data_IF_620716635462
#
_entry.id   IF_620716635462
#
_cell.length_a   1.000
_cell.length_b   1.000
_cell.length_c   1.000
_cell.angle_alpha   90.00
_cell.angle_beta   90.00
_cell.angle_gamma   90.00
#
_symmetry.space_group_name_H-M   'P 1'
#
loop_
_entity.id
_entity.type
_entity.pdbx_description
1 polymer ?
#
# COMPACT_ATOMS: atom_id res chain seq x y z
N UNK A 1 29.74 24.01 -31.73
CA UNK A 1 28.68 23.46 -31.97
C UNK A 1 28.94 21.74 -32.08
N UNK A 2 28.67 21.48 -30.49
CA UNK A 2 28.63 20.15 -30.45
C UNK A 2 27.60 19.15 -30.65
N UNK A 3 27.66 18.24 -31.41
CA UNK A 3 26.19 17.12 -31.66
C UNK A 3 26.04 16.53 -30.34
N UNK A 4 24.68 16.80 -30.07
CA UNK A 4 24.08 15.93 -28.96
C UNK A 4 24.06 14.63 -29.71
N UNK A 5 24.33 13.34 -29.11
CA UNK A 5 24.04 11.87 -29.37
C UNK A 5 22.67 12.12 -29.51
N UNK A 6 21.60 10.95 -30.56
CA UNK A 6 20.44 10.51 -30.86
C UNK A 6 20.35 9.73 -29.83
N UNK A 7 19.12 10.64 -28.74
CA UNK A 7 18.21 9.21 -27.48
C UNK A 7 17.70 8.47 -28.46
N UNK A 8 18.28 7.17 -28.30
CA UNK A 8 18.10 5.60 -28.50
C UNK A 8 16.37 5.52 -27.91
N UNK A 9 15.54 5.23 -29.47
CA UNK A 9 14.13 5.05 -28.93
C UNK A 9 14.32 3.18 -28.82
N UNK A 10 14.80 3.01 -27.55
CA UNK A 10 14.76 1.39 -27.15
C UNK A 10 13.71 1.56 -26.31
N UNK A 11 13.35 2.08 -25.51
CA UNK A 11 12.30 2.19 -24.84
C UNK A 11 10.57 1.79 -24.93
N UNK A 12 10.28 2.56 -26.35
CA UNK A 12 9.14 2.50 -27.09
C UNK A 12 8.80 1.23 -27.77
N UNK A 13 10.13 0.18 -28.11
CA UNK A 13 9.88 -1.18 -28.64
C UNK A 13 9.49 -2.05 -27.52
N UNK A 14 9.94 -1.61 -26.26
CA UNK A 14 9.68 -2.50 -25.38
C UNK A 14 8.56 -2.61 -24.79
N UNK A 15 7.53 -1.34 -25.00
CA UNK A 15 6.35 -0.86 -24.58
C UNK A 15 5.76 -0.92 -25.56
N UNK A 16 5.76 -1.48 -26.70
CA UNK A 16 4.41 -2.16 -27.80
C UNK A 16 4.64 -2.99 -27.87
N UNK A 17 6.13 -4.09 -27.54
CA UNK A 17 5.61 -5.39 -26.74
C UNK A 17 4.99 -5.78 -26.33
N UNK A 18 4.97 -5.64 -25.23
CA UNK A 18 4.54 -5.72 -23.71
C UNK A 18 2.66 -6.03 -24.18
N UNK A 19 2.47 -4.54 -24.42
CA UNK A 19 1.09 -4.11 -25.33
C UNK A 19 0.73 -5.29 -26.67
N UNK A 20 1.65 -5.72 -27.07
CA UNK A 20 1.16 -6.82 -28.35
C UNK A 20 1.22 -7.57 -27.29
N UNK A 21 1.86 -8.07 -27.04
CA UNK A 21 1.79 -9.33 -26.24
C UNK A 21 0.09 -9.69 -25.49
N UNK A 22 0.14 -8.72 -24.74
CA UNK A 22 -1.23 -8.69 -24.06
C UNK A 22 -2.34 -8.47 -24.60
N UNK A 23 -2.47 -7.79 -25.91
CA UNK A 23 -3.81 -8.12 -27.19
C UNK A 23 -3.68 -9.76 -27.38
N UNK A 24 -2.50 -10.55 -27.26
CA UNK A 24 -2.37 -11.67 -27.79
C UNK A 24 -3.08 -13.07 -27.07
N UNK A 25 -3.28 -12.56 -25.47
CA UNK A 25 -2.99 -13.36 -24.55
C UNK A 25 -4.90 -13.85 -24.55
N UNK A 26 -5.05 -15.47 -25.20
CA UNK A 26 -6.44 -15.79 -25.23
C UNK A 26 -7.06 -16.35 -23.96
N UNK A 27 -8.07 -16.22 -24.14
CA UNK A 27 -9.01 -16.58 -22.93
C UNK A 27 -8.65 -16.70 -21.53
N UNK A 28 -9.01 -15.64 -20.61
CA UNK A 28 -9.07 -15.32 -19.56
C UNK A 28 -8.76 -16.22 -18.23
N UNK A 29 -7.84 -16.85 -18.64
CA UNK A 29 -7.49 -17.78 -16.91
C UNK A 29 -6.84 -16.79 -16.05
N UNK A 30 -7.29 -16.27 -14.79
CA UNK A 30 -6.65 -16.09 -13.72
C UNK A 30 -5.59 -16.49 -13.21
N UNK A 31 -4.94 -17.94 -13.69
CA UNK A 31 -4.11 -18.63 -13.14
C UNK A 31 -3.90 -19.96 -14.12
N UNK A 32 -2.93 -20.03 -14.59
CA UNK A 32 -2.54 -21.02 -15.76
C UNK A 32 -2.16 -22.35 -14.46
N UNK A 33 -2.48 -23.37 -14.75
CA UNK A 33 -2.53 -24.89 -13.92
C UNK A 33 -0.79 -25.03 -15.03
N UNK A 34 0.18 -25.34 -14.03
CA UNK A 34 1.10 -25.67 -15.02
C UNK A 34 1.37 -27.48 -15.17
N UNK A 35 1.11 -27.76 -13.81
CA UNK A 35 1.06 -29.30 -13.01
C UNK A 35 -0.19 -29.87 -12.69
N UNK A 36 -0.87 -30.55 -12.58
CA UNK A 36 -2.04 -31.01 -11.57
C UNK A 36 -1.58 -32.64 -11.75
N UNK A 37 -1.72 -33.11 -9.99
CA UNK A 37 -1.80 -34.72 -9.88
C UNK A 37 -2.29 -35.11 -10.69
N UNK A 38 -2.29 -36.28 -10.60
CA UNK A 38 -3.67 -37.42 -10.56
C UNK A 38 -5.06 -37.71 -10.01
N UNK A 39 -4.87 -37.32 -9.00
CA UNK A 39 -5.64 -37.11 -7.75
C UNK A 39 -5.95 -35.65 -7.72
N UNK A 40 -5.65 -34.65 -8.09
CA UNK A 40 -5.76 -33.28 -8.22
C UNK A 40 -5.69 -32.48 -6.99
N UNK A 41 -4.79 -33.74 -5.87
CA UNK A 41 -4.79 -32.91 -4.81
C UNK A 41 -3.38 -31.97 -4.33
N UNK A 42 -2.22 -32.04 -5.82
CA UNK A 42 -1.32 -31.26 -5.71
C UNK A 42 -1.33 -30.49 -7.00
N UNK A 43 -1.54 -29.22 -7.31
CA UNK A 43 -1.37 -28.54 -8.14
C UNK A 43 -0.68 -27.46 -8.36
N UNK A 44 0.49 -27.39 -9.63
CA UNK A 44 1.35 -26.28 -9.95
C UNK A 44 0.79 -24.72 -10.32
N UNK A 45 0.25 -23.98 -10.24
CA UNK A 45 -0.09 -23.10 -11.31
C UNK A 45 0.94 -21.21 -11.11
N UNK A 46 0.83 -20.92 -12.19
CA UNK A 46 1.50 -19.68 -12.53
C UNK A 46 0.32 -18.58 -12.86
N UNK A 47 -0.33 -17.68 -12.48
CA UNK A 47 -0.18 -16.21 -12.48
C UNK A 47 0.42 -14.90 -12.64
N UNK A 48 -0.30 -14.08 -12.72
CA UNK A 48 0.28 -12.81 -12.14
C UNK A 48 -1.06 -11.26 -13.00
N UNK A 49 0.42 -10.43 -13.44
CA UNK A 49 -0.48 -9.14 -14.37
C UNK A 49 1.26 -8.45 -15.07
N UNK A 50 0.43 -7.67 -15.94
CA UNK A 50 1.53 -6.47 -16.30
C UNK A 50 0.70 -5.30 -16.03
N UNK A 51 1.30 -4.29 -15.73
CA UNK A 51 0.78 -3.35 -15.55
C UNK A 51 1.47 -1.72 -16.03
N UNK A 52 0.82 -1.16 -16.70
CA UNK A 52 1.77 0.33 -17.54
C UNK A 52 0.98 1.48 -16.81
N UNK A 53 1.66 2.18 -15.86
CA UNK A 53 1.27 3.78 -15.41
C UNK A 53 2.03 4.48 -16.38
N UNK A 54 1.33 5.52 -16.65
CA UNK A 54 2.57 6.70 -16.96
C UNK A 54 1.17 8.10 -16.91
N UNK A 55 2.11 9.37 -16.16
CA UNK A 55 1.68 10.24 -15.96
C UNK A 55 2.52 11.33 -15.78
N UNK A 56 1.96 12.64 -15.72
CA UNK A 56 2.65 13.85 -15.41
C UNK A 56 2.25 14.47 -14.31
N UNK A 57 3.42 15.09 -13.53
CA UNK A 57 3.30 15.38 -12.04
C UNK A 57 3.59 17.03 -11.95
N UNK A 58 2.86 18.13 -11.92
CA UNK A 58 3.52 19.62 -11.29
C UNK A 58 3.53 19.48 -10.24
N UNK A 59 4.82 19.24 -9.53
CA UNK A 59 5.19 19.72 -8.70
C UNK A 59 5.02 21.13 -7.39
N UNK A 60 4.58 20.97 -6.74
CA UNK A 60 4.14 22.01 -5.25
C UNK A 60 5.43 21.66 -4.46
N UNK A 61 6.78 21.93 -4.73
CA UNK A 61 7.78 21.76 -4.06
C UNK A 61 8.93 22.55 -4.70
N UNK A 62 9.67 23.68 -4.11
CA UNK A 62 10.70 24.23 -4.06
C UNK A 62 11.78 23.75 -3.28
N UNK A 63 13.11 24.28 -3.54
CA UNK A 63 14.21 23.93 -3.24
C UNK A 63 15.52 22.67 -3.43
N UNK A 64 14.36 21.78 -4.23
CA UNK A 64 14.97 20.39 -4.69
C UNK A 64 15.16 20.13 -6.32
N UNK A 65 15.10 21.80 -7.12
CA UNK A 65 15.60 21.98 -8.00
C UNK A 65 14.50 20.90 -9.22
N UNK A 66 13.68 20.59 -8.78
CA UNK A 66 12.53 19.90 -9.55
C UNK A 66 12.24 20.48 -11.47
N UNK A 67 11.73 20.03 -12.44
CA UNK A 67 11.25 21.07 -13.25
C UNK A 67 9.83 21.18 -13.14
N UNK A 68 9.30 22.00 -13.70
CA UNK A 68 7.81 22.60 -13.29
C UNK A 68 6.80 21.42 -13.56
N UNK A 69 7.24 20.64 -14.57
CA UNK A 69 6.72 19.03 -15.12
C UNK A 69 7.47 18.18 -15.00
N UNK A 70 6.55 17.07 -14.44
CA UNK A 70 7.85 15.45 -14.43
C UNK A 70 6.89 14.59 -14.90
N UNK A 71 7.53 14.20 -16.55
CA UNK A 71 7.08 13.01 -16.50
C UNK A 71 7.38 11.50 -15.69
N UNK A 72 6.45 10.69 -15.63
CA UNK A 72 6.37 9.26 -14.98
C UNK A 72 5.99 8.54 -16.20
N UNK A 73 6.48 7.48 -16.12
CA UNK A 73 6.01 6.09 -16.45
C UNK A 73 6.65 4.86 -16.10
N UNK A 74 5.84 4.02 -15.35
CA UNK A 74 6.01 2.79 -14.66
C UNK A 74 5.41 1.67 -15.22
N UNK A 75 6.60 0.77 -16.03
CA UNK A 75 6.03 -0.59 -16.72
C UNK A 75 6.32 -2.01 -15.21
N UNK A 76 5.19 -2.52 -14.82
CA UNK A 76 5.55 -3.30 -13.77
C UNK A 76 5.07 -5.11 -14.63
N UNK A 77 5.92 -6.02 -14.15
CA UNK A 77 5.70 -7.32 -14.87
C UNK A 77 5.84 -8.25 -13.38
N UNK A 78 4.50 -8.48 -13.00
CA UNK A 78 4.43 -9.67 -11.40
C UNK A 78 4.01 -11.08 -12.18
N UNK A 79 4.41 -12.35 -11.50
CA UNK A 79 4.70 -13.61 -11.84
C UNK A 79 4.08 -14.18 -10.29
N UNK A 80 2.80 -14.95 -10.10
CA UNK A 80 2.56 -15.31 -9.27
C UNK A 80 2.79 -17.06 -9.27
N UNK A 81 3.54 -17.51 -8.67
CA UNK A 81 3.89 -19.05 -8.38
C UNK A 81 3.19 -19.65 -7.22
N UNK A 82 2.53 -20.51 -7.41
CA UNK A 82 1.97 -21.17 -6.23
C UNK A 82 1.92 -22.91 -6.97
N UNK A 83 2.17 -23.50 -5.39
CA UNK A 83 1.98 -24.94 -5.19
C UNK A 83 1.18 -25.05 -4.22
N UNK A 84 0.15 -25.84 -4.37
CA UNK A 84 -0.46 -26.39 -3.45
C UNK A 84 -0.31 -28.09 -3.29
N UNK A 85 -0.41 -28.36 -2.02
CA UNK A 85 -0.14 -29.70 -1.79
C UNK A 85 -0.96 -30.36 -0.72
N UNK A 86 -1.90 -31.12 -1.28
CA UNK A 86 -3.84 -31.27 -0.62
C UNK A 86 -3.96 -30.56 0.28
N UNK A 87 -4.38 -30.51 1.29
CA UNK A 87 -4.79 -29.93 2.80
C UNK A 87 -3.60 -29.70 3.75
N UNK A 88 -2.69 -30.01 2.73
CA UNK A 88 -1.23 -29.97 3.94
C UNK A 88 -0.52 -28.39 3.70
N UNK A 89 -0.32 -28.09 3.13
CA UNK A 89 0.43 -27.20 2.86
C UNK A 89 -0.04 -25.92 1.71
N UNK A 90 0.44 -24.69 1.32
CA UNK A 90 0.87 -24.28 0.01
C UNK A 90 1.80 -23.11 0.24
N UNK A 91 2.81 -23.04 -0.97
CA UNK A 91 3.89 -22.31 -1.29
C UNK A 91 3.80 -21.70 -2.37
N UNK A 92 4.02 -20.03 -2.31
CA UNK A 92 3.72 -18.94 -2.92
C UNK A 92 5.24 -17.75 -3.09
N UNK A 93 5.42 -17.95 -4.54
CA UNK A 93 6.36 -17.43 -4.74
C UNK A 93 5.66 -16.19 -5.76
N UNK A 94 6.32 -14.87 -5.36
CA UNK A 94 5.77 -13.78 -6.42
C UNK A 94 6.86 -12.96 -6.72
N UNK A 95 7.27 -12.52 -7.85
CA UNK A 95 8.15 -11.93 -8.40
C UNK A 95 7.82 -11.03 -9.22
N UNK A 96 8.38 -9.50 -8.82
CA UNK A 96 7.98 -8.16 -8.96
C UNK A 96 9.10 -7.67 -10.14
N UNK A 97 8.70 -6.97 -11.44
CA UNK A 97 9.58 -6.61 -12.31
C UNK A 97 9.13 -5.21 -12.27
N UNK A 98 9.94 -4.07 -11.94
CA UNK A 98 9.00 -2.79 -12.04
C UNK A 98 10.20 -1.88 -12.91
N UNK A 99 9.72 -1.58 -14.31
CA UNK A 99 10.86 -0.19 -14.80
C UNK A 99 10.39 0.77 -14.81
N UNK A 100 10.90 1.70 -14.24
CA UNK A 100 10.12 3.18 -13.80
C UNK A 100 11.20 4.12 -14.47
N UNK A 101 10.44 5.25 -15.53
CA UNK A 101 10.80 6.10 -16.24
C UNK A 101 10.66 7.48 -15.51
N UNK A 102 11.68 8.38 -15.13
CA UNK A 102 10.98 9.90 -14.63
C UNK A 102 11.73 10.71 -15.43
N UNK A 103 10.89 12.03 -15.17
CA UNK A 103 12.02 13.13 -16.39
C UNK A 103 12.87 14.02 -15.34
N UNK A 104 13.00 13.62 -14.22
CA UNK A 104 13.63 14.54 -13.65
C UNK A 104 14.84 13.06 -12.56
N UNK A 105 16.19 13.29 -12.61
CA UNK A 105 17.03 12.45 -11.20
C UNK A 105 16.99 12.62 -9.84
N UNK A 106 16.13 13.75 -9.54
CA UNK A 106 16.27 14.81 -8.09
C UNK A 106 14.89 12.78 -7.56
N UNK A 107 14.75 12.42 -6.28
CA UNK A 107 14.37 11.84 -5.69
C UNK A 107 13.10 12.55 -5.87
N UNK A 108 11.33 11.54 -6.22
CA UNK A 108 10.47 12.45 -5.77
C UNK A 108 10.18 12.48 -4.21
N UNK A 109 10.57 13.58 -3.58
CA UNK A 109 10.68 13.34 -2.38
C UNK A 109 9.37 14.01 -1.74
N UNK A 110 7.59 13.65 -2.08
CA UNK A 110 6.37 13.49 -1.67
C UNK A 110 5.66 12.25 -2.14
N UNK A 111 6.42 11.16 -2.22
CA UNK A 111 5.19 10.07 -1.87
C UNK A 111 4.41 9.70 -2.66
N UNK A 112 4.06 10.32 -3.51
CA UNK A 112 2.85 9.68 -4.36
C UNK A 112 3.52 8.61 -5.77
N UNK A 113 2.88 7.16 -4.97
CA UNK A 113 3.73 5.65 -5.72
C UNK A 113 4.55 5.16 -5.08
N UNK A 114 5.28 5.39 -4.40
CA UNK A 114 6.11 5.00 -3.39
C UNK A 114 5.77 4.82 -2.12
N UNK A 115 5.87 3.08 -1.33
CA UNK A 115 5.46 2.61 -0.26
C UNK A 115 7.16 2.38 -0.13
N UNK A 116 7.54 2.83 1.26
CA UNK A 116 9.13 2.33 1.49
C UNK A 116 8.82 0.78 1.18
N UNK A 117 9.37 -0.37 1.20
CA UNK A 117 9.68 -1.75 1.69
C UNK A 117 10.25 -2.03 2.60
N UNK A 118 9.18 -2.96 3.45
CA UNK A 118 9.87 -3.35 5.19
C UNK A 118 10.96 -3.67 5.15
N UNK A 119 11.40 -3.97 6.70
CA UNK A 119 13.13 -4.17 6.68
C UNK A 119 12.98 -5.00 7.03
N UNK A 120 13.98 -6.02 5.92
CA UNK A 120 14.29 -7.58 6.00
C UNK A 120 15.39 -7.84 5.65
N UNK A 121 16.02 -8.93 7.09
CA UNK A 121 17.27 -9.14 6.69
C UNK A 121 18.00 -10.01 5.62
N UNK A 122 16.52 -10.62 4.83
CA UNK A 122 17.68 -11.23 3.63
C UNK A 122 16.97 -10.65 2.47
N UNK A 123 17.81 -9.62 1.41
CA UNK A 123 17.63 -8.76 0.92
C UNK A 123 17.32 -10.04 -0.56
N UNK A 124 16.12 -9.74 -0.88
CA UNK A 124 15.89 -10.19 -2.21
C UNK A 124 15.41 -9.47 -3.58
N UNK A 125 16.04 -7.98 -3.34
CA UNK A 125 15.59 -7.67 -4.11
C UNK A 125 16.83 -7.29 -5.12
N UNK A 126 16.85 -6.79 -6.24
CA UNK A 126 18.04 -5.81 -7.06
C UNK A 126 17.94 -4.93 -8.17
N UNK A 127 18.58 -3.92 -7.32
CA UNK A 127 18.24 -2.73 -8.79
C UNK A 127 19.47 -3.38 -10.29
N UNK A 128 18.82 -3.59 -11.55
CA UNK A 128 19.28 -3.98 -12.43
C UNK A 128 19.84 -2.81 -13.22
N UNK A 129 19.09 -1.73 -13.42
CA UNK A 129 19.47 -0.74 -13.68
C UNK A 129 19.25 0.69 -12.95
N UNK A 130 19.89 1.56 -12.93
CA UNK A 130 19.65 2.97 -12.03
C UNK A 130 20.33 3.96 -12.86
N UNK A 131 20.15 4.58 -14.04
CA UNK A 131 20.54 5.59 -14.91
C UNK A 131 20.19 6.33 -15.20
N UNK A 132 19.95 7.69 -15.03
CA UNK A 132 19.24 9.08 -15.94
C UNK A 132 17.87 8.87 -15.70
N UNK A 133 17.43 8.27 -14.73
CA UNK A 133 15.62 8.83 -14.05
C UNK A 133 15.59 7.33 -14.15
N UNK A 134 16.10 6.58 -15.06
CA UNK A 134 15.21 4.95 -15.21
C UNK A 134 16.02 4.12 -14.24
N UNK A 135 14.95 3.52 -13.33
CA UNK A 135 15.20 2.32 -12.95
C UNK A 135 14.49 1.06 -13.06
N UNK A 136 15.72 -0.27 -13.36
CA UNK A 136 14.99 -1.36 -12.97
C UNK A 136 15.21 -2.15 -12.17
N UNK A 137 14.21 -2.53 -11.32
CA UNK A 137 14.11 -3.44 -9.98
C UNK A 137 13.11 -4.48 -10.07
N UNK A 138 13.99 -5.48 -9.78
CA UNK A 138 13.63 -6.82 -9.55
C UNK A 138 13.11 -6.96 -7.60
N UNK A 139 12.14 -7.59 -7.40
CA UNK A 139 11.97 -7.69 -6.02
C UNK A 139 10.60 -9.13 -5.80
N UNK A 140 11.58 -9.62 -5.18
CA UNK A 140 10.95 -11.12 -4.45
C UNK A 140 9.91 -10.62 -3.26
N UNK A 141 8.94 -9.83 -3.55
CA UNK A 141 7.73 -9.96 -2.51
C UNK A 141 6.68 -10.58 -1.61
N UNK A 142 6.81 -12.02 -2.22
CA UNK A 142 6.16 -13.06 -1.83
C UNK A 142 7.03 -14.11 -1.86
N UNK A 143 7.63 -14.83 -0.45
CA UNK A 143 8.21 -15.38 -0.07
C UNK A 143 7.79 -16.79 0.75
N UNK A 144 6.52 -17.41 0.54
CA UNK A 144 5.88 -18.11 1.69
C UNK A 144 5.50 -19.75 1.59
N UNK A 145 5.48 -20.30 2.61
CA UNK A 145 5.18 -21.72 3.11
C UNK A 145 3.92 -21.63 4.01
N UNK A 146 2.77 -21.71 3.68
CA UNK A 146 2.12 -22.70 4.85
C UNK A 146 1.75 -23.95 5.46
N UNK A 147 1.59 -24.02 6.63
CA UNK A 147 0.98 -25.23 6.50
C UNK A 147 0.04 -25.39 7.28
N UNK A 148 -1.13 -26.19 7.17
CA UNK A 148 -2.59 -26.35 7.35
C UNK A 148 -2.43 -27.42 8.88
N UNK A 149 -1.96 -27.12 10.08
CA UNK A 149 -2.04 -28.44 10.84
C UNK A 149 -3.37 -28.60 11.59
N UNK A 150 -4.60 -28.70 11.09
CA UNK A 150 -5.53 -29.41 11.73
C UNK A 150 -6.41 -27.79 11.77
N UNK A 151 -6.04 -27.42 13.04
CA UNK A 151 -7.10 -26.06 13.79
C UNK A 151 -6.05 -25.06 13.94
N UNK A 152 -4.50 -25.28 13.48
CA UNK A 152 -3.47 -24.37 13.18
C UNK A 152 -2.74 -24.12 12.33
N UNK A 153 -2.81 -23.02 11.69
CA UNK A 153 -2.11 -22.59 10.22
C UNK A 153 -0.80 -21.79 10.78
N UNK A 154 0.53 -22.12 10.25
CA UNK A 154 1.42 -22.10 10.46
C UNK A 154 1.86 -21.87 8.77
N UNK A 155 2.11 -20.06 8.99
CA UNK A 155 3.06 -19.22 7.99
C UNK A 155 4.80 -18.89 8.28
N UNK A 156 5.53 -19.59 7.14
CA UNK A 156 6.77 -18.82 7.48
C UNK A 156 7.01 -18.44 6.08
N UNK A 157 8.11 -17.23 6.30
CA UNK A 157 8.46 -16.31 5.11
C UNK A 157 8.40 -15.16 4.99
N UNK A 158 8.26 -14.32 3.62
CA UNK A 158 7.76 -13.55 3.34
C UNK A 158 6.49 -13.20 3.08
N UNK A 159 5.91 -12.66 3.34
CA UNK A 159 3.99 -12.42 3.91
C UNK A 159 3.34 -11.18 3.37
N UNK A 160 2.47 -10.96 2.99
CA UNK A 160 1.57 -9.03 3.59
C UNK A 160 0.69 -9.87 4.88
N UNK A 161 0.92 -8.68 5.50
CA UNK A 161 0.09 -8.77 6.94
C UNK A 161 -0.89 -7.73 6.94
N UNK A 162 -2.11 -7.75 7.51
CA UNK A 162 -3.24 -6.69 7.66
C UNK A 162 -3.90 -6.94 9.08
N UNK A 163 -3.22 -6.22 9.58
CA UNK A 163 -4.00 -6.15 11.12
C UNK A 163 -4.85 -4.92 11.00
N UNK A 164 -4.76 -4.14 10.86
CA UNK A 164 -6.30 -3.16 10.42
C UNK A 164 -7.27 -3.26 9.86
N UNK A 165 -8.61 -2.54 10.40
CA UNK A 165 -9.82 -2.54 9.86
C UNK A 165 -10.60 -1.41 9.18
N UNK A 166 -9.48 -0.31 9.38
CA UNK A 166 -9.92 0.91 8.74
C UNK A 166 -9.54 1.05 7.18
N UNK A 167 -9.67 1.55 6.35
CA UNK A 167 -9.71 2.21 4.91
C UNK A 167 -9.01 3.23 4.45
N UNK A 168 -9.22 4.68 4.86
CA UNK A 168 -8.59 5.68 4.25
C UNK A 168 -7.74 6.44 5.12
N UNK A 169 -7.60 5.85 6.78
CA UNK A 169 -5.92 5.72 7.24
C UNK A 169 -6.06 4.58 8.55
N UNK A 170 -5.28 3.99 8.05
CA UNK A 170 -4.55 2.32 8.71
C UNK A 170 -4.18 2.95 9.95
N UNK A 171 -4.12 2.31 10.95
CA UNK A 171 -3.57 2.63 12.47
C UNK A 171 -3.17 1.15 12.37
N UNK A 172 -3.98 0.37 12.57
CA UNK A 172 -3.11 -1.12 13.26
C UNK A 172 -2.19 -1.70 12.50
N UNK A 173 -2.13 -1.40 10.92
CA UNK A 173 -1.46 -1.91 9.78
C UNK A 173 0.18 -1.46 9.91
N UNK A 174 0.88 -2.13 11.35
CA UNK A 174 2.06 -2.07 11.73
C UNK A 174 3.29 -3.07 11.13
N UNK A 175 2.84 -3.36 10.01
CA UNK A 175 3.34 -4.62 9.60
C UNK A 175 4.60 -4.18 8.65
N UNK A 176 3.00 -4.00 7.48
CA UNK A 176 3.54 -3.09 6.61
C UNK A 176 2.05 -1.91 6.60
N UNK A 177 2.04 -0.96 5.82
CA UNK A 177 1.08 -0.19 5.59
C UNK A 177 0.93 0.53 4.06
N UNK A 178 -0.40 0.25 3.59
CA UNK A 178 -0.18 1.59 1.95
C UNK A 178 -0.14 2.58 2.06
N UNK A 179 0.81 3.01 1.52
CA UNK A 179 0.45 4.64 1.58
C UNK A 179 -0.59 5.20 0.98
N UNK A 180 -1.16 5.93 1.31
CA UNK A 180 -2.76 6.80 0.96
C UNK A 180 -2.13 7.27 -0.57
N UNK A 181 -0.86 7.58 -0.84
CA UNK A 181 -0.41 7.93 -2.17
C UNK A 181 -0.04 6.65 -3.16
N UNK A 182 -0.23 5.96 -2.66
CA UNK A 182 0.00 4.93 -3.35
C UNK A 182 -0.70 4.59 -5.17
N UNK A 183 -0.41 4.26 -5.93
CA UNK A 183 -0.94 4.40 -7.68
C UNK A 183 -1.63 2.77 -7.80
N UNK A 184 -0.48 2.11 -6.99
CA UNK A 184 -1.17 0.41 -7.11
C UNK A 184 -1.15 -0.35 -6.11
N UNK A 185 -2.58 -0.34 -5.12
CA UNK A 185 -2.65 -1.09 -4.32
C UNK A 185 -3.30 -2.22 -4.83
N UNK A 186 -2.87 -2.98 -5.45
CA UNK A 186 -3.10 -4.27 -5.88
C UNK A 186 -2.64 -5.40 -5.02
N UNK A 187 -1.21 -5.02 -4.49
CA UNK A 187 -0.72 -5.88 -3.66
C UNK A 187 0.23 -5.54 -2.38
N UNK A 188 -0.05 -5.94 -1.72
CA UNK A 188 1.12 -5.15 -0.15
C UNK A 188 2.46 -5.66 0.02
N UNK A 189 3.19 -5.00 0.41
CA UNK A 189 4.61 -5.65 0.17
C UNK A 189 4.90 -6.59 1.63
N UNK A 190 4.95 -7.54 1.18
CA UNK A 190 6.06 -8.52 2.19
C UNK A 190 6.74 -8.58 3.20
N UNK A 191 6.30 -8.78 4.48
CA UNK A 191 7.18 -9.07 5.73
C UNK A 191 7.85 -10.19 5.74
N UNK A 192 9.01 -10.25 5.78
CA UNK A 192 9.72 -12.01 6.64
C UNK A 192 9.04 -12.15 8.06
N UNK A 193 8.27 -12.97 7.73
CA UNK A 193 7.67 -13.38 9.09
C UNK A 193 7.47 -14.28 9.48
N UNK A 194 7.37 -15.62 11.27
CA UNK A 194 6.25 -16.52 11.38
C UNK A 194 5.25 -15.89 11.61
N UNK A 195 4.26 -16.48 11.21
CA UNK A 195 2.87 -16.06 11.89
C UNK A 195 1.86 -17.42 12.13
N UNK A 196 1.74 -17.33 12.97
CA UNK A 196 0.51 -18.98 13.67
C UNK A 196 -1.15 -18.33 13.55
N UNK A 197 -1.71 -18.84 13.28
CA UNK A 197 -3.26 -18.68 13.59
C UNK A 197 -4.05 -19.60 14.14
N UNK A 198 -4.60 -19.91 14.47
CA UNK A 198 -5.52 -20.67 15.46
C UNK A 198 -6.78 -20.06 15.75
N UNK A 199 -7.93 -20.88 15.81
CA UNK A 199 -9.56 -20.95 15.90
C UNK A 199 -9.48 -20.79 17.37
N UNK A 200 -10.49 -19.70 18.61
CA UNK A 200 -10.02 -20.05 19.94
C UNK A 200 -12.00 -20.38 20.01
N UNK A 201 -12.52 -21.50 19.95
CA UNK A 201 -13.49 -22.06 19.91
C UNK A 201 -13.96 -21.35 18.71
N UNK A 202 -15.31 -21.04 18.75
CA UNK A 202 -16.34 -20.93 17.05
C UNK A 202 -16.42 -19.40 17.24
N UNK A 203 -16.31 -18.20 18.06
CA UNK A 203 -16.19 -17.47 18.01
C UNK A 203 -15.04 -16.06 18.26
N UNK A 204 -13.47 -16.69 18.03
CA UNK A 204 -12.93 -16.15 18.22
C UNK A 204 -11.45 -16.96 17.50
N UNK A 205 -10.59 -16.18 17.10
CA UNK A 205 -9.52 -16.07 16.37
C UNK A 205 -7.73 -15.65 16.81
N UNK A 206 -7.02 -16.67 17.24
CA UNK A 206 -5.60 -15.59 17.49
C UNK A 206 -4.71 -15.89 16.55
N UNK A 207 -4.40 -14.84 16.59
CA UNK A 207 -2.87 -14.31 15.13
C UNK A 207 -2.08 -13.75 15.78
N UNK A 208 -0.81 -14.72 15.80
CA UNK A 208 0.59 -14.49 16.65
C UNK A 208 1.52 -14.11 15.34
N UNK A 209 2.49 -13.46 15.28
CA UNK A 209 3.87 -13.25 14.53
C UNK A 209 4.12 -12.84 14.98
N UNK A 210 5.85 -12.91 14.52
CA UNK A 210 7.13 -12.22 14.78
C UNK A 210 7.76 -12.47 13.38
N UNK A 211 8.21 -10.86 13.29
CA UNK A 211 8.78 -10.30 12.33
C UNK A 211 10.36 -9.71 12.14
N UNK A 212 10.67 -10.06 11.39
CA UNK A 212 12.71 -9.80 11.16
C UNK A 212 12.90 -8.39 11.52
N UNK A 213 12.52 -7.56 10.49
CA UNK A 213 12.66 -6.16 10.58
C UNK A 213 14.06 -5.90 10.17
N UNK A 214 14.82 -6.63 9.97
CA UNK A 214 16.33 -6.46 9.33
C UNK A 214 17.34 -6.74 10.57
N UNK A 215 17.44 -6.09 11.48
CA UNK A 215 17.94 -6.70 12.44
C UNK A 215 17.51 -7.27 13.83
N UNK A 216 18.19 -7.98 14.67
CA UNK A 216 17.81 -8.83 15.52
C UNK A 216 16.93 -8.19 17.00
N UNK A 217 17.72 -6.68 17.08
CA UNK A 217 17.09 -6.08 18.21
C UNK A 217 15.60 -4.63 17.55
N UNK A 218 15.28 -5.05 16.39
CA UNK A 218 14.20 -4.62 15.65
C UNK A 218 13.05 -5.46 15.60
N UNK A 219 13.59 -6.91 15.89
CA UNK A 219 12.47 -7.74 15.70
C UNK A 219 10.96 -7.61 16.35
N UNK A 220 10.18 -7.63 15.91
CA UNK A 220 8.85 -7.31 15.94
C UNK A 220 7.80 -8.54 16.33
N UNK A 221 6.86 -8.17 17.38
CA UNK A 221 6.31 -9.73 17.79
C UNK A 221 5.11 -9.13 18.57
N UNK A 222 3.89 -9.62 17.96
CA UNK A 222 2.50 -9.46 18.43
C UNK A 222 1.54 -10.59 18.50
N UNK A 223 0.19 -10.12 19.50
CA UNK A 223 -0.60 -11.31 19.20
C UNK A 223 -1.91 -10.59 19.24
N UNK A 224 -3.03 -10.80 18.29
CA UNK A 224 -4.62 -10.48 18.12
C UNK A 224 -5.21 -11.64 18.48
N UNK A 225 -6.25 -11.21 19.39
CA UNK A 225 -7.07 -11.77 19.21
C UNK A 225 -8.57 -11.37 18.55
N UNK A 226 -9.67 -11.71 17.71
CA UNK A 226 -10.68 -11.42 17.02
C UNK A 226 -11.67 -11.93 17.37
N UNK A 227 -13.27 -11.32 18.44
CA UNK A 227 -14.22 -12.29 18.51
C UNK A 227 -15.18 -12.10 17.39
N UNK A 228 -15.81 -12.96 17.04
CA UNK A 228 -17.00 -12.74 16.40
C UNK A 228 -18.61 -12.55 17.06
N UNK A 229 -19.27 -11.13 17.40
CA UNK A 229 -20.38 -11.04 18.03
C UNK A 229 -21.26 -10.64 17.24
N UNK A 230 -22.03 -11.77 16.53
CA UNK A 230 -23.45 -11.35 16.14
C UNK A 230 -22.92 -10.53 14.64
N UNK A 231 -23.47 -9.55 14.34
CA UNK A 231 -22.97 -8.91 13.48
C UNK A 231 -21.79 -8.09 13.08
N UNK A 232 -20.62 -7.60 14.27
CA UNK A 232 -19.85 -7.09 14.50
C UNK A 232 -18.22 -8.16 15.11
N UNK A 233 -17.80 -7.76 14.46
CA UNK A 233 -16.14 -8.63 14.66
C UNK A 233 -15.15 -6.71 15.54
N UNK A 234 -15.08 -7.69 16.75
CA UNK A 234 -13.87 -6.73 17.60
C UNK A 234 -12.49 -7.65 17.78
N UNK A 235 -11.94 -6.59 17.93
CA UNK A 235 -10.32 -7.35 18.07
C UNK A 235 -9.68 -6.76 19.28
N UNK A 236 -9.11 -7.35 19.80
CA UNK A 236 -7.65 -6.22 20.82
C UNK A 236 -6.00 -7.10 20.78
N UNK A 237 -5.47 -6.27 20.63
CA UNK A 237 -3.80 -6.95 20.21
C UNK A 237 -3.01 -6.77 20.85
N UNK A 238 -2.09 -7.34 21.30
CA UNK A 238 -0.64 -6.47 21.92
C UNK A 238 0.51 -6.97 21.07
N UNK A 239 1.64 -6.03 20.98
CA UNK A 239 2.81 -6.00 19.83
C UNK A 239 3.65 -5.34 20.66
N UNK A 240 5.49 -5.86 20.44
CA UNK A 240 6.55 -5.29 20.48
C UNK A 240 6.11 -4.50 18.89
N UNK A 241 6.22 -3.69 18.51
CA UNK A 241 6.53 -2.93 17.31
C UNK A 241 8.12 -2.17 17.49
N UNK A 242 8.84 -2.22 16.78
CA UNK A 242 10.00 -1.98 16.68
C UNK A 242 10.63 -2.14 18.44
N UNK A 243 10.63 -0.60 19.04
CA UNK A 243 11.40 -0.57 20.13
C UNK A 243 10.27 0.09 20.98
N UNK A 244 8.81 -0.15 20.66
CA UNK A 244 7.74 0.50 21.54
C UNK A 244 6.84 -0.98 21.91
N UNK A 245 6.42 -0.84 22.69
CA UNK A 245 5.37 -1.57 23.52
C UNK A 245 3.62 -1.09 22.87
N UNK A 246 3.03 -1.95 22.36
CA UNK A 246 1.88 -1.19 22.61
C UNK A 246 0.62 -1.85 22.29
N UNK A 247 -0.74 -1.21 22.58
CA UNK A 247 -1.81 -2.02 22.52
C UNK A 247 -2.48 -1.76 21.62
N UNK A 248 -3.71 -2.73 20.64
CA UNK A 248 -4.11 -2.14 19.90
C UNK A 248 -5.94 -2.36 20.34
N UNK A 249 -6.76 -2.21 19.54
CA UNK A 249 -8.33 -2.41 19.62
C UNK A 249 -9.29 -1.90 18.48
N UNK A 250 -9.67 -2.67 17.77
CA UNK A 250 -10.87 -2.41 16.94
C UNK A 250 -12.26 -3.07 16.85
N UNK A 251 -12.92 -2.38 16.55
CA UNK A 251 -15.04 -2.96 16.21
C UNK A 251 -15.13 -2.44 14.99
N UNK A 252 -15.49 -3.49 13.84
CA UNK A 252 -16.26 -3.46 12.89
C UNK A 252 -17.54 -3.89 12.89
N UNK A 253 -18.61 -3.22 12.63
CA UNK A 253 -20.19 -4.00 12.97
C UNK A 253 -21.09 -3.74 11.78
N UNK A 254 -21.04 -3.89 10.96
CA UNK A 254 -21.97 -4.02 9.97
C UNK A 254 -23.92 -4.23 10.10
N UNK A 255 -24.48 -3.51 9.87
CA UNK A 255 -26.02 -3.17 9.84
C UNK A 255 -26.72 -2.68 8.95
N UNK A 256 -27.26 -3.62 8.31
CA UNK A 256 -28.13 -3.37 6.59
C UNK A 256 -27.29 -2.61 6.04
N UNK A 257 -27.21 -1.83 5.53
CA UNK A 257 -26.45 -0.59 4.27
C UNK A 257 -25.70 0.22 4.94
N UNK A 258 -25.60 0.03 6.32
CA UNK A 258 -24.13 0.64 6.90
C UNK A 258 -23.28 0.14 7.91
N UNK A 259 -21.98 0.28 7.76
CA UNK A 259 -20.74 -0.30 8.42
C UNK A 259 -19.98 0.80 9.24
N UNK A 260 -20.02 1.03 10.63
CA UNK A 260 -19.18 1.03 11.75
C UNK A 260 -17.79 0.80 11.70
N UNK A 261 -17.15 1.12 11.94
CA UNK A 261 -15.59 0.80 12.18
C UNK A 261 -14.75 2.12 13.01
N UNK A 262 -14.31 1.08 14.07
CA UNK A 262 -13.20 2.41 15.24
C UNK A 262 -11.88 1.69 15.21
N UNK A 263 -10.90 2.42 15.29
CA UNK A 263 -9.86 1.44 15.54
C UNK A 263 -8.50 2.34 16.30
N UNK A 264 -8.28 1.62 17.16
CA UNK A 264 -7.17 2.34 17.85
C UNK A 264 -5.53 1.76 18.33
N UNK A 265 -4.62 2.85 18.00
CA UNK A 265 -3.43 1.63 18.19
C UNK A 265 -2.61 3.05 19.08
N UNK A 266 -1.88 2.18 20.43
CA UNK A 266 -1.81 2.86 21.31
C UNK A 266 -0.37 2.41 22.06
N UNK A 267 0.77 3.01 21.61
CA UNK A 267 1.95 3.11 22.03
C UNK A 267 1.91 2.81 23.85
N UNK A 268 2.27 2.07 24.51
CA UNK A 268 2.33 2.04 25.97
C UNK A 268 3.33 2.43 26.40
N UNK A 269 4.39 2.18 25.80
CA UNK A 269 6.13 1.90 26.45
C UNK A 269 6.38 2.34 25.13
N UNK A 270 7.96 2.83 25.08
CA UNK A 270 9.18 2.80 24.76
C UNK A 270 10.41 2.42 25.13
N UNK A 271 11.33 1.59 24.88
CA UNK A 271 12.28 0.52 25.25
C UNK A 271 13.62 1.46 25.36
N UNK A 272 13.50 3.02 24.61
CA UNK A 272 15.26 3.30 24.76
C UNK A 272 14.91 5.04 25.41
N UNK A 273 13.28 5.45 24.82
CA UNK A 273 13.22 6.97 25.42
C UNK A 273 12.21 6.94 26.69
N UNK A 274 12.10 7.90 27.51
CA UNK A 274 11.16 8.15 28.75
C UNK A 274 10.53 9.68 27.83
N UNK A 275 8.94 9.24 27.59
CA UNK A 275 8.47 10.53 26.82
C UNK A 275 6.89 10.14 27.01
N UNK A 276 6.08 11.44 26.59
CA UNK A 276 4.75 11.06 26.61
C UNK A 276 4.48 10.27 25.29
N UNK A 277 4.16 8.84 25.37
CA UNK A 277 3.56 8.25 23.83
C UNK A 277 2.25 8.59 23.28
N UNK A 278 1.78 8.55 22.19
CA UNK A 278 0.14 9.46 21.79
C UNK A 278 -0.43 8.30 21.27
N UNK A 279 -1.68 8.27 21.31
CA UNK A 279 -2.23 6.66 20.35
C UNK A 279 -2.47 7.57 18.91
N UNK A 280 -2.61 7.09 18.16
CA UNK A 280 -3.34 6.99 16.57
C UNK A 280 -4.87 6.43 16.80
N UNK A 281 -5.72 7.34 16.19
CA UNK A 281 -7.16 6.39 16.11
C UNK A 281 -7.92 6.94 14.92
N UNK A 282 -9.09 6.09 14.35
CA UNK A 282 -9.50 6.11 13.10
C UNK A 282 -10.86 5.81 13.89
N UNK A 283 -11.86 6.38 13.53
CA UNK A 283 -13.36 5.75 13.29
C UNK A 283 -14.13 6.56 12.11
N UNK A 284 -14.35 5.74 11.52
CA UNK A 284 -15.79 6.03 10.46
C UNK A 284 -16.92 4.83 10.06
N UNK A 285 -17.38 5.66 9.03
CA UNK A 285 -19.02 4.75 8.67
C UNK A 285 -18.54 4.54 7.17
N UNK A 286 -19.15 3.61 6.63
CA UNK A 286 -19.43 3.15 4.93
C UNK A 286 -20.89 2.65 5.33
N UNK A 287 -21.59 3.60 3.77
CA UNK A 287 -23.32 3.14 3.30
C UNK A 287 -23.17 2.78 2.19
N UNK A 288 -23.69 1.72 2.13
CA UNK A 288 -24.13 0.55 0.74
C UNK A 288 -25.12 0.91 0.37
N UNK A 289 -25.48 1.67 -1.06
CA UNK A 289 -27.00 1.94 -1.19
C UNK A 289 -26.71 2.00 -2.96
N UNK A 290 -27.64 0.94 -3.70
CA UNK A 290 -27.72 0.02 -4.83
C UNK A 290 -26.03 0.25 -5.77
N UNK A 291 -25.69 1.22 -6.17
CA UNK A 291 -24.83 1.64 -6.93
C UNK A 291 -23.70 1.92 -6.22
N UNK A 292 -23.83 2.88 -5.29
CA UNK A 292 -22.90 3.71 -4.55
C UNK A 292 -22.66 3.10 -3.13
N UNK A 293 -20.94 3.31 -3.29
CA UNK A 293 -20.29 3.32 -1.80
C UNK A 293 -19.92 4.63 -1.54
N UNK A 294 -20.19 4.91 -0.22
CA UNK A 294 -19.94 6.22 0.52
C UNK A 294 -18.88 5.78 1.64
N UNK A 295 -17.45 6.63 1.47
CA UNK A 295 -16.76 6.57 3.28
C UNK A 295 -16.98 7.68 3.97
N UNK A 296 -17.03 7.81 5.00
CA UNK A 296 -16.46 9.07 6.01
C UNK A 296 -15.96 8.42 6.96
N UNK A 297 -14.22 9.00 7.26
CA UNK A 297 -13.67 8.94 8.43
C UNK A 297 -12.84 10.13 8.89
N UNK A 298 -12.77 10.09 9.85
CA UNK A 298 -11.74 10.68 11.03
C UNK A 298 -10.61 9.83 11.67
N UNK A 299 -9.67 10.84 11.32
CA UNK A 299 -8.53 9.94 11.85
C UNK A 299 -7.96 11.33 13.13
N UNK A 300 -6.83 11.04 14.16
CA UNK A 300 -6.25 11.18 14.62
C UNK A 300 -4.92 10.70 15.16
N UNK A 301 -4.04 11.42 15.15
CA UNK A 301 -2.40 11.01 15.03
C UNK A 301 -1.76 11.89 16.02
N UNK A 302 -1.46 11.06 17.10
CA UNK A 302 -1.24 11.76 18.35
C UNK A 302 0.52 12.39 18.02
N UNK A 303 1.40 11.62 17.39
CA UNK A 303 2.46 12.26 17.37
C UNK A 303 2.62 13.65 15.96
N UNK A 304 1.53 13.38 15.50
CA UNK A 304 1.82 14.47 14.27
C UNK A 304 1.74 16.49 15.07
N UNK A 305 2.22 16.62 14.04
CA UNK A 305 2.58 18.18 14.31
C UNK A 305 0.72 19.13 14.13
N UNK A 306 0.97 19.99 14.88
CA UNK A 306 -0.52 21.13 14.92
C UNK A 306 -0.14 21.73 13.94
N UNK A 307 0.14 21.66 13.13
CA UNK A 307 0.24 22.52 11.81
C UNK A 307 1.39 22.85 11.31
N UNK A 308 1.67 23.52 10.39
CA UNK A 308 2.79 23.87 8.87
C UNK A 308 3.87 23.95 9.84
N UNK A 309 3.91 24.63 10.89
CA UNK A 309 5.57 24.88 11.46
C UNK A 309 6.25 24.06 12.18
N UNK A 310 5.48 23.14 12.44
CA UNK A 310 6.07 22.02 12.92
C UNK A 310 6.31 20.50 11.86
N UNK A 311 6.10 20.73 11.12
CA UNK A 311 5.99 19.70 9.73
C UNK A 311 7.36 19.42 9.40
N UNK A 312 8.25 19.79 9.26
CA UNK A 312 9.69 20.50 8.87
C UNK A 312 10.76 19.16 9.68
N UNK A 313 10.45 19.60 11.03
CA UNK A 313 10.84 19.24 12.23
C UNK A 313 10.34 17.88 12.39
N UNK A 314 9.08 17.76 12.48
CA UNK A 314 8.52 16.21 12.31
C UNK A 314 8.90 14.72 11.53
N UNK A 315 8.73 15.60 10.42
CA UNK A 315 9.21 14.90 9.13
C UNK A 315 10.78 15.03 8.90
N UNK A 316 12.33 14.92 10.11
CA UNK A 316 12.56 14.83 9.76
C UNK A 316 13.16 14.20 11.57
N UNK A 317 12.39 13.99 12.21
CA UNK A 317 12.75 13.23 13.80
C UNK A 317 11.88 11.88 13.78
N UNK A 318 10.84 11.64 13.14
CA UNK A 318 10.02 10.77 13.13
C UNK A 318 10.28 9.81 12.54
N UNK A 319 10.01 8.36 13.42
CA UNK A 319 10.75 7.08 12.89
C UNK A 319 9.56 6.28 12.30
N UNK A 320 8.33 6.39 12.61
CA UNK A 320 6.68 6.16 11.87
C UNK A 320 6.80 6.44 10.45
N UNK A 321 7.18 7.69 9.88
CA UNK A 321 7.63 8.36 8.98
C UNK A 321 8.39 7.38 8.13
N UNK A 322 10.01 7.26 8.91
CA UNK A 322 10.76 6.73 8.02
C UNK A 322 10.96 5.42 8.13
N UNK A 323 9.55 4.98 8.70
CA UNK A 323 9.62 3.13 8.78
C UNK A 323 8.27 3.13 7.81
N UNK A 324 7.93 3.94 7.24
CA UNK A 324 6.64 3.75 6.48
C UNK A 324 5.55 3.16 7.00
N UNK A 325 5.10 3.22 8.50
CA UNK A 325 4.38 3.05 9.48
C UNK A 325 3.16 4.16 9.80
N UNK A 326 3.40 5.31 8.99
CA UNK A 326 2.46 6.18 9.30
C UNK A 326 3.12 7.34 7.75
N UNK A 327 1.99 7.96 7.48
CA UNK A 327 2.19 9.10 6.12
C UNK A 327 2.21 10.23 6.33
N UNK A 328 1.53 10.37 7.39
CA UNK A 328 0.58 12.22 7.55
C UNK A 328 1.39 12.80 9.05
N UNK A 329 1.83 13.80 8.56
CA UNK A 329 2.76 15.19 9.34
C UNK A 329 1.71 16.09 10.21
N UNK A 330 0.59 15.93 10.14
CA UNK A 330 -0.53 16.79 11.12
C UNK A 330 -0.97 15.96 11.74
N UNK A 331 -2.09 16.29 12.69
CA UNK A 331 -2.34 15.48 13.68
C UNK A 331 -4.07 14.69 13.49
N UNK A 332 -4.15 15.61 12.79
CA UNK A 332 -5.85 15.35 12.66
C UNK A 332 -6.27 15.58 10.99
N UNK A 333 -7.31 14.63 10.63
CA UNK A 333 -7.51 14.43 9.40
C UNK A 333 -9.46 14.29 9.45
N UNK A 334 -10.15 14.46 8.38
CA UNK A 334 -11.03 14.00 8.15
C UNK A 334 -11.47 13.34 6.10
N UNK A 335 -11.40 12.43 5.92
CA UNK A 335 -11.66 11.69 4.96
C UNK A 335 -13.03 11.39 4.52
N UNK A 336 -13.60 11.40 3.08
CA UNK A 336 -14.20 11.35 2.82
C UNK A 336 -13.87 10.19 0.96
N UNK A 337 -14.67 9.31 0.74
CA UNK A 337 -14.62 8.61 -0.40
C UNK A 337 -16.05 7.91 -0.96
N UNK A 338 -16.03 7.90 -2.23
CA UNK A 338 -17.32 8.08 -3.00
C UNK A 338 -16.96 6.77 -4.17
N UNK A 339 -17.68 5.64 -3.87
CA UNK A 339 -17.67 4.86 -5.24
C UNK A 339 -18.63 4.54 -6.14
N UNK A 340 -18.91 5.17 -6.98
CA UNK A 340 -20.21 4.69 -7.69
C UNK A 340 -20.15 4.21 -9.13
N UNK A 341 -20.69 2.92 -9.17
CA UNK A 341 -20.56 1.81 -10.74
C UNK A 341 -21.93 2.66 -11.66
N UNK A 342 -21.20 3.32 -12.84
CA UNK A 342 -22.01 4.11 -13.43
C UNK A 342 -23.00 3.17 -14.50
N UNK A 343 -21.95 2.09 -14.64
CA UNK A 343 -22.17 0.30 -15.63
C UNK A 343 -21.63 -0.63 -15.29
N UNK A 344 -22.01 -1.35 -15.55
CA UNK A 344 -21.25 -2.75 -15.18
C UNK A 344 -19.78 -3.13 -15.54
N UNK A 345 -19.37 -2.22 -16.39
CA UNK A 345 -18.02 -2.06 -16.50
C UNK A 345 -17.23 -0.28 -16.19
N UNK A 346 -17.68 0.20 -15.91
CA UNK A 346 -17.64 1.96 -15.54
C UNK A 346 -17.63 2.09 -13.89
N UNK A 347 -16.42 2.62 -13.33
CA UNK A 347 -16.34 3.13 -12.21
C UNK A 347 -15.89 4.13 -11.71
N UNK A 348 -16.46 5.19 -11.33
CA UNK A 348 -16.22 6.34 -11.01
C UNK A 348 -15.83 6.37 -9.33
N UNK A 349 -14.36 6.66 -8.79
CA UNK A 349 -13.98 6.77 -7.87
C UNK A 349 -13.74 8.79 -7.32
N UNK A 350 -13.60 8.98 -6.07
CA UNK A 350 -13.42 10.17 -5.79
C UNK A 350 -13.31 10.05 -4.01
N UNK A 351 -11.96 10.28 -3.69
CA UNK A 351 -11.60 10.52 -2.39
C UNK A 351 -11.06 11.83 -1.84
N UNK A 352 -11.41 12.35 -0.71
CA UNK A 352 -10.87 13.23 0.01
C UNK A 352 -10.22 12.99 0.91
N UNK A 353 -9.11 13.54 1.29
CA UNK A 353 -8.64 13.23 2.44
C UNK A 353 -7.89 14.77 2.84
N UNK A 354 -9.04 15.42 3.97
CA UNK A 354 -8.71 16.60 4.34
C UNK A 354 -7.61 17.21 5.90
N UNK A 355 -6.52 17.73 5.95
CA UNK A 355 -5.98 18.00 7.39
C UNK A 355 -6.75 18.93 7.95
N UNK A 356 -7.36 19.09 9.34
CA UNK A 356 -8.01 19.84 9.98
C UNK A 356 -7.09 20.47 10.67
N UNK A 357 -6.13 20.58 10.44
CA UNK A 357 -5.03 21.44 11.63
C UNK A 357 -4.25 22.36 10.36
N UNK A 358 -4.64 22.33 9.04
CA UNK A 358 -3.90 23.51 8.16
C UNK A 358 -5.13 23.22 6.88
N UNK A 359 -5.32 24.23 6.49
CA UNK A 359 -6.21 24.60 5.14
C UNK A 359 -5.72 23.64 3.81
N UNK A 360 -5.73 22.22 4.04
CA UNK A 360 -5.18 22.05 2.96
C UNK A 360 -5.92 20.34 3.10
N UNK A 361 -6.14 20.05 1.91
CA UNK A 361 -6.48 18.65 0.96
C UNK A 361 -6.45 17.60 0.09
N UNK A 362 -6.20 16.86 -0.05
CA UNK A 362 -5.74 15.18 -1.23
C UNK A 362 -7.22 15.16 -1.81
N UNK A 363 -7.36 15.56 -3.17
CA UNK A 363 -8.11 15.15 -3.97
C UNK A 363 -7.91 14.06 -5.31
N UNK A 364 -8.79 12.49 -4.77
CA UNK A 364 -8.47 11.46 -5.81
C UNK A 364 -9.62 11.27 -6.48
N UNK A 365 -9.21 11.73 -7.61
CA UNK A 365 -10.65 10.88 -9.04
C UNK A 365 -10.11 10.45 -9.78
N UNK A 366 -10.52 9.35 -9.72
CA UNK A 366 -9.98 7.76 -11.03
C UNK A 366 -11.74 7.59 -11.49
N UNK A 367 -11.60 7.01 -12.87
CA UNK A 367 -12.28 6.27 -13.49
C UNK A 367 -12.01 5.54 -14.17
N UNK A 368 -12.43 4.21 -13.88
CA UNK A 368 -11.68 2.60 -14.11
C UNK A 368 -12.68 1.96 -14.98
N UNK A 369 -12.08 1.69 -15.95
CA UNK A 369 -13.26 1.25 -17.90
C UNK A 369 -12.88 -0.37 -17.64
N UNK A 370 -13.86 -1.85 -17.06
CA UNK A 370 -13.26 -2.81 -17.65
C UNK A 370 -13.71 -3.09 -18.86
N UNK A 371 -12.02 -2.87 -20.12
CA UNK A 371 -11.81 -3.78 -21.39
C UNK A 371 -11.80 -4.03 -21.72
N UNK A 372 -12.05 -5.75 -20.91
CA UNK A 372 -11.94 -6.88 -20.91
C UNK A 372 -12.28 -7.54 -19.78
N UNK A 373 -12.54 -9.27 -19.25
CA UNK A 373 -12.20 -9.86 -18.11
C UNK A 373 -10.99 -9.61 -17.06
N UNK A 374 -10.16 -9.42 -18.27
CA UNK A 374 -8.90 -9.08 -17.46
C UNK A 374 -7.76 -8.31 -17.59
N UNK A 375 -8.51 -7.29 -18.27
CA UNK A 375 -7.94 -6.10 -18.58
C UNK A 375 -8.95 -4.86 -18.36
N UNK A 376 -7.79 -3.69 -17.58
CA UNK A 376 -8.94 -2.56 -16.94
C UNK A 376 -7.84 -1.22 -17.47
N UNK A 377 -8.81 -0.07 -18.03
CA UNK A 377 -8.20 0.99 -17.94
C UNK A 377 -8.68 1.97 -17.34
N UNK A 378 -7.58 2.69 -16.46
CA UNK A 378 -7.89 3.75 -15.28
C UNK A 378 -7.25 4.87 -16.37
N UNK A 379 -7.68 5.90 -15.60
CA UNK A 379 -7.27 7.25 -15.93
C UNK A 379 -8.14 8.28 -14.63
N UNK A 380 -6.91 8.97 -13.72
CA UNK A 380 -7.20 9.53 -12.66
C UNK A 380 -6.32 10.39 -12.34
N UNK A 381 -6.47 11.65 -11.31
CA UNK A 381 -6.02 12.55 -10.96
C UNK A 381 -5.53 13.05 -9.55
N UNK A 382 -4.56 13.21 -8.89
CA UNK A 382 -4.43 13.56 -7.46
C UNK A 382 -3.97 15.04 -7.50
N UNK A 383 -4.77 15.63 -6.70
CA UNK A 383 -5.05 16.91 -6.65
C UNK A 383 -5.05 17.69 -4.94
N UNK A 384 -3.13 17.80 -4.91
CA UNK A 384 -2.94 18.52 -3.44
C UNK A 384 -3.43 20.08 -3.49
N UNK A 385 -4.57 19.87 -2.61
CA UNK A 385 -4.90 21.67 -2.51
C UNK A 385 -4.40 22.24 -1.58
N UNK A 386 -3.84 23.23 -1.60
CA UNK A 386 -3.45 24.02 -0.36
C UNK A 386 -1.82 24.92 -0.84
N UNK A 387 -2.09 25.33 0.08
CA UNK A 387 0.19 25.30 -0.07
C UNK A 387 1.34 24.98 0.06
N UNK A 388 2.04 25.02 -1.03
CA UNK A 388 3.39 24.31 -1.79
C UNK A 388 4.42 23.85 -0.35
N UNK A 389 5.56 23.47 -0.78
CA UNK A 389 6.48 23.66 0.34
C UNK A 389 7.96 24.24 0.14
N UNK A 390 9.02 24.35 0.38
CA UNK A 390 10.17 24.68 0.46
C UNK A 390 11.12 24.11 1.03
N UNK A 391 11.21 22.72 0.41
CA UNK A 391 12.06 21.65 1.59
C UNK A 391 13.35 22.27 1.66
N UNK A 392 14.03 23.13 0.91
CA UNK A 392 15.27 23.45 1.22
C UNK A 392 15.44 24.80 2.46
N UNK A 393 14.26 25.22 2.41
CA UNK A 393 13.95 26.26 3.96
C UNK A 393 13.11 26.00 4.94
N UNK A 394 13.06 24.17 4.64
CA UNK A 394 12.45 23.46 5.88
C UNK A 394 11.10 24.03 6.04
N UNK A 395 10.41 24.54 5.17
CA UNK A 395 8.97 25.34 5.20
C UNK A 395 8.18 24.80 4.69
N UNK A 396 6.87 24.07 4.98
CA UNK A 396 5.88 24.00 4.66
C UNK A 396 4.60 25.08 4.77
N UNK A 397 3.83 25.27 4.22
CA UNK A 397 2.48 26.36 3.98
C UNK A 397 1.47 25.02 4.46
N UNK A 398 1.40 23.98 3.69
CA UNK A 398 0.45 22.64 4.37
C UNK A 398 1.05 21.98 3.76
N UNK A 399 0.53 20.53 4.43
CA UNK A 399 0.81 19.57 4.49
C UNK A 399 0.01 19.00 2.68
N UNK A 400 -0.76 18.80 2.35
CA UNK A 400 -1.57 17.86 1.62
C UNK A 400 -1.32 19.24 0.11
N UNK A 401 -0.73 20.48 0.37
CA UNK A 401 -0.92 20.94 -0.70
C UNK A 401 0.65 21.14 -1.28
N UNK A 402 1.54 20.41 -0.46
CA UNK A 402 2.80 19.96 -0.63
C UNK A 402 2.85 18.84 -1.95
N UNK A 403 2.09 17.82 -2.00
CA UNK A 403 1.81 17.19 -3.03
C UNK A 403 1.84 17.08 -4.61
N UNK A 404 1.31 18.57 -4.28
CA UNK A 404 1.28 18.83 -6.22
C UNK A 404 0.04 18.43 -6.88
N UNK A 405 0.39 18.10 -8.50
CA UNK A 405 -1.08 17.82 -9.13
C UNK A 405 -0.20 16.55 -9.93
N UNK A 406 -1.28 15.51 -10.11
CA UNK A 406 -0.73 14.56 -10.97
C UNK A 406 -2.00 14.02 -11.60
N UNK A 407 -1.46 13.72 -13.26
CA UNK A 407 -2.77 13.16 -13.94
C UNK A 407 -2.02 12.25 -14.37
N UNK A 408 -3.01 11.15 -14.62
CA UNK A 408 -2.26 9.73 -14.98
C UNK A 408 -3.12 8.81 -15.75
N UNK A 409 -2.97 8.16 -16.20
CA UNK A 409 -3.30 6.64 -16.92
C UNK A 409 -2.79 5.43 -16.47
N UNK A 410 -3.86 4.35 -16.26
CA UNK A 410 -3.23 3.07 -16.09
C UNK A 410 -3.92 2.76 -16.78
N UNK A 411 -3.25 1.05 -17.02
CA UNK A 411 -3.95 -0.32 -17.93
C UNK A 411 -2.83 -1.50 -17.12
N UNK A 412 -3.85 -2.29 -16.90
CA UNK A 412 -3.74 -3.72 -16.28
C UNK A 412 -4.07 -4.58 -17.03
N UNK A 413 -3.13 -5.88 -16.87
CA UNK A 413 -3.95 -6.91 -17.46
C UNK A 413 -3.27 -7.88 -16.83
N UNK A 414 -4.08 -9.19 -16.58
CA UNK A 414 -4.18 -10.31 -15.63
C UNK A 414 -4.11 -11.39 -16.58
N UNK A 415 -3.49 -12.35 -15.83
CA UNK A 415 -3.44 -13.85 -16.41
C UNK A 415 -2.89 -14.62 -15.64
#
# INVERSE_FOLDING_TARGET
>A
PRRRPPVRRAGGAAVAAAVALLLTAGAARAEVTLVESDDGETTFGLGGYARELSGVQLPAIEGLGLPDAIGLSQALLRLEWKLVVGQVATFEVHDRLALTVTGSEAPLGLGVGVTPAPGRSVELSSTIVDEGGTTLEHDVDRLVLRLFLGRVDVAVGRQAVTWGTSGLFTVADVWAAFSPFDLDTSQKRGVDAVRVGAPLGERAELDVIVADRGRAEDVSAGARVTAYLGEADVYVAAAKAWRELAVAAGVSWAFDEVKLRAEVWWPVWDLDEEGPLRPRATAGVDWFHGDLTLTLEGHWHGEGAAGPAGYAAYAATSRELARGESFWLGRGYAGAAARYELTEQLALSVSVIANVVDPSALIVTSLRYDVAQNVDLGVGAFDGVGGGADVAAGRFESELGAYGHLVYLDLAAWF
#
